data_IF_594088156858
#
_entry.id   IF_594088156858
#
_cell.length_a   1.000
_cell.length_b   1.000
_cell.length_c   1.000
_cell.angle_alpha   90.00
_cell.angle_beta   90.00
_cell.angle_gamma   90.00
#
_symmetry.space_group_name_H-M   'P 1'
#
loop_
_entity.id
_entity.type
_entity.pdbx_description
1 polymer ?
#
# COMPACT_ATOMS: atom_id res chain seq x y z
N UNK A 1 -21.04 -6.33 4.94
CA UNK A 1 -19.66 -6.35 5.83
C UNK A 1 -18.83 -5.45 4.47
N UNK A 2 -18.26 -4.41 4.87
CA UNK A 2 -16.82 -4.60 4.04
C UNK A 2 -15.87 -5.10 4.31
N UNK A 3 -15.13 -6.30 3.97
CA UNK A 3 -14.06 -6.93 4.41
C UNK A 3 -12.44 -6.30 4.18
N UNK A 4 -11.93 -5.57 5.11
CA UNK A 4 -10.72 -5.23 5.38
C UNK A 4 -9.39 -5.75 5.30
N UNK A 5 -8.39 -5.67 4.21
CA UNK A 5 -7.41 -6.45 5.10
C UNK A 5 -6.12 -5.53 4.82
N UNK A 6 -4.75 -5.50 6.16
CA UNK A 6 -4.04 -4.76 7.00
C UNK A 6 -2.95 -5.22 5.61
N UNK A 7 -2.07 -3.45 5.79
CA UNK A 7 -1.16 -4.12 4.81
C UNK A 7 -0.23 -3.37 5.47
N UNK A 8 1.07 -4.48 5.42
CA UNK A 8 1.77 -4.32 6.53
C UNK A 8 3.21 -4.20 5.73
N UNK A 9 4.66 -3.42 5.81
CA UNK A 9 5.61 -3.85 5.18
C UNK A 9 6.50 -3.35 6.42
N UNK A 10 7.52 -4.44 6.48
CA UNK A 10 8.54 -4.95 7.09
C UNK A 10 8.23 -4.42 8.43
N UNK A 11 6.74 -4.93 9.29
CA UNK A 11 6.07 -3.91 10.89
C UNK A 11 5.87 -2.56 10.84
N UNK A 12 5.93 -2.05 9.52
CA UNK A 12 5.10 -0.66 9.28
C UNK A 12 3.57 -0.79 8.33
N UNK A 13 2.64 -0.35 9.31
CA UNK A 13 1.58 -0.14 8.92
C UNK A 13 1.53 1.18 7.70
N UNK A 14 1.61 0.83 6.97
CA UNK A 14 1.16 1.60 5.42
C UNK A 14 -0.56 1.58 4.75
N UNK A 15 -1.44 0.85 5.29
CA UNK A 15 -2.68 1.59 4.53
C UNK A 15 -3.27 -0.39 4.70
N UNK A 16 -4.51 0.19 4.30
CA UNK A 16 -5.78 -0.98 4.04
C UNK A 16 -6.10 -1.39 2.44
N UNK A 17 -6.54 -2.88 2.31
CA UNK A 17 -7.30 -3.27 0.95
C UNK A 17 -8.23 -2.99 1.48
N UNK A 18 -9.40 -2.28 1.41
CA UNK A 18 -10.91 -2.95 1.33
C UNK A 18 -11.30 -3.65 -0.24
N UNK A 19 -12.30 -4.93 0.28
CA UNK A 19 -12.74 -5.53 -0.96
C UNK A 19 -14.18 -4.52 -1.63
N UNK A 20 -14.14 -5.07 -2.57
CA UNK A 20 -14.89 -4.55 -3.05
C UNK A 20 -15.80 -5.36 -4.15
N UNK A 21 -17.14 -4.86 -4.92
CA UNK A 21 -17.52 -6.71 -5.53
C UNK A 21 -16.52 -6.21 -7.15
N UNK A 22 -15.76 -5.48 -7.41
CA UNK A 22 -14.73 -5.42 -8.48
C UNK A 22 -13.58 -5.84 -8.55
N UNK A 23 -12.98 -6.01 -7.48
CA UNK A 23 -11.49 -5.97 -6.49
C UNK A 23 -11.07 -5.45 -5.06
N UNK A 24 -10.21 -4.90 -4.80
CA UNK A 24 -10.14 -4.22 -3.85
C UNK A 24 -9.82 -2.76 -3.59
N UNK A 25 -10.20 -2.11 -2.87
CA UNK A 25 -9.49 -0.31 -2.71
C UNK A 25 -8.30 -0.02 -1.88
N UNK A 26 -7.45 -0.10 -2.49
CA UNK A 26 -6.29 0.53 -1.20
C UNK A 26 -6.66 1.91 -0.59
N UNK A 27 -6.13 1.93 0.87
CA UNK A 27 -6.37 3.19 1.43
C UNK A 27 -4.95 3.05 2.11
N UNK A 28 -4.32 4.46 1.87
CA UNK A 28 -3.00 4.97 2.00
C UNK A 28 -3.01 5.41 3.33
N UNK A 29 -1.98 4.97 4.37
CA UNK A 29 -1.65 5.44 5.30
C UNK A 29 -0.75 6.40 5.47
N UNK A 30 0.44 5.74 4.63
CA UNK A 30 1.96 6.52 4.64
C UNK A 30 1.82 7.63 3.29
N UNK A 31 2.25 8.76 3.44
CA UNK A 31 2.36 9.78 2.38
C UNK A 31 3.10 9.23 1.20
N UNK A 32 4.08 8.16 1.54
CA UNK A 32 4.99 7.43 0.31
C UNK A 32 3.90 7.43 -0.68
N UNK A 33 2.95 6.32 -0.37
CA UNK A 33 1.94 5.73 -1.27
C UNK A 33 0.88 6.53 -1.54
N UNK A 34 0.85 7.70 -1.35
CA UNK A 34 -0.45 8.43 -1.52
C UNK A 34 -1.09 9.07 -3.06
N UNK A 35 -0.09 8.46 -3.75
CA UNK A 35 -0.34 7.99 -5.47
C UNK A 35 -1.08 6.66 -5.47
N UNK A 36 -1.17 5.58 -4.63
CA UNK A 36 -2.18 4.36 -4.48
C UNK A 36 -3.11 4.76 -3.76
N UNK A 37 -3.30 5.79 -3.39
CA UNK A 37 -4.69 6.29 -2.76
C UNK A 37 -5.96 6.20 -3.51
N UNK A 38 -6.45 4.95 -3.13
CA UNK A 38 -7.90 4.81 -3.54
C UNK A 38 -8.02 4.35 -4.74
N UNK A 39 -6.57 3.53 -5.37
CA UNK A 39 -6.45 2.83 -6.56
C UNK A 39 -7.49 1.53 -6.27
N UNK A 40 -7.70 1.17 -7.45
CA UNK A 40 -8.96 -0.39 -7.70
C UNK A 40 -7.43 -1.55 -8.31
N UNK A 41 -7.91 -2.63 -7.24
CA UNK A 41 -6.64 -3.36 -7.58
C UNK A 41 -7.19 -5.08 -7.91
N UNK A 42 -6.81 -5.97 -9.06
CA UNK A 42 -7.80 -6.65 -9.25
C UNK A 42 -7.55 -7.71 -7.94
N UNK A 43 -6.70 -7.75 -7.39
CA UNK A 43 -5.94 -8.71 -6.15
C UNK A 43 -5.31 -8.35 -4.97
N UNK A 44 -5.50 -8.58 -3.78
CA UNK A 44 -4.73 -8.17 -2.77
C UNK A 44 -3.19 -8.54 -2.65
N UNK A 45 -2.36 -9.18 -3.73
CA UNK A 45 -1.54 -9.34 -4.07
C UNK A 45 -0.55 -8.42 -5.08
N UNK A 46 -1.58 -7.94 -5.48
CA UNK A 46 -0.70 -6.69 -6.62
C UNK A 46 -0.72 -5.49 -5.40
N UNK A 47 -1.78 -5.21 -4.84
CA UNK A 47 -1.60 -4.12 -4.31
C UNK A 47 -0.34 -4.17 -3.21
N UNK A 48 -0.26 -5.36 -2.76
CA UNK A 48 0.65 -5.70 -1.24
C UNK A 48 2.10 -5.58 -1.99
N UNK A 49 2.16 -6.15 -3.21
CA UNK A 49 3.73 -6.54 -4.00
C UNK A 49 4.15 -4.50 -4.20
N UNK A 50 2.98 -3.67 -5.06
CA UNK A 50 3.26 -2.26 -5.73
C UNK A 50 3.57 -1.61 -4.19
N UNK A 51 3.03 -1.97 -2.82
CA UNK A 51 2.77 -1.19 -1.66
C UNK A 51 3.77 -1.34 -1.03
N UNK A 52 4.55 -2.39 -1.08
CA UNK A 52 5.92 -2.89 -0.68
C UNK A 52 7.02 -2.29 -1.37
N UNK A 53 6.93 -2.41 -2.54
CA UNK A 53 7.97 -1.92 -3.66
C UNK A 53 7.39 -0.20 -3.55
N UNK A 54 7.00 0.25 -3.47
CA UNK A 54 6.85 1.76 -3.13
C UNK A 54 7.64 2.25 -2.19
N UNK A 55 7.06 1.82 -0.80
CA UNK A 55 7.51 1.76 0.04
C UNK A 55 9.00 1.63 0.43
N UNK A 56 9.62 0.26 0.07
CA UNK A 56 10.86 0.60 0.26
C UNK A 56 11.52 1.25 -0.86
N UNK A 57 11.27 1.28 -1.84
CA UNK A 57 11.92 2.49 -2.98
C UNK A 57 12.35 3.49 -2.43
N UNK A 58 11.44 4.25 -1.93
CA UNK A 58 11.16 5.75 -1.44
C UNK A 58 12.42 5.47 -0.11
N UNK A 59 12.47 4.39 0.49
CA UNK A 59 13.72 4.44 1.27
C UNK A 59 15.05 4.28 0.98
N UNK A 60 15.41 4.28 -0.49
CA UNK A 60 16.59 4.28 -1.40
C UNK A 60 16.91 5.79 -1.36
N UNK A 61 15.91 6.52 -1.10
CA UNK A 61 16.02 8.54 -1.43
C UNK A 61 16.75 9.22 -0.21
N UNK A 62 16.13 8.46 0.69
CA UNK A 62 16.56 9.00 2.32
C UNK A 62 18.24 8.25 2.80
N UNK A 63 19.13 7.27 1.78
CA UNK A 63 20.41 7.52 2.31
C UNK A 63 21.19 8.26 1.78
N UNK A 64 21.08 9.58 1.76
CA UNK A 64 21.65 10.77 1.53
C UNK A 64 22.05 12.15 2.22
N UNK A 65 22.45 12.36 2.92
CA UNK A 65 24.07 12.26 3.34
C UNK A 65 23.73 13.36 4.71
N UNK A 66 25.37 12.89 5.51
CA UNK A 66 25.74 13.27 6.38
C UNK A 66 26.75 14.05 5.95
#
# INVERSE_FOLDING_TARGET
MLQSHVIDVDGAFVGAAVRLDKGYRFIATDMKLDDLDGSIWPTLADVQRLARRVYLGGRLATSRTH
#
